data_IF_016732691917
#
_entry.id   IF_016732691917
#
_cell.length_a   1.000
_cell.length_b   1.000
_cell.length_c   1.000
_cell.angle_alpha   90.00
_cell.angle_beta   90.00
_cell.angle_gamma   90.00
#
_symmetry.space_group_name_H-M   'P 1'
#
loop_
_entity.id
_entity.type
_entity.pdbx_description
1 polymer ?
#
# COMPACT_ATOMS: atom_id res chain seq x y z
N UNK A 1 10.55 28.28 -52.08
CA UNK A 1 9.78 27.42 -51.51
C UNK A 1 10.58 26.46 -50.75
N UNK A 2 11.61 26.53 -50.18
CA UNK A 2 12.19 25.68 -49.29
C UNK A 2 12.52 26.38 -47.67
N UNK A 3 12.72 27.23 -47.46
CA UNK A 3 12.79 28.20 -46.47
C UNK A 3 11.54 28.41 -45.60
N UNK A 4 10.76 28.65 -46.09
CA UNK A 4 8.95 28.57 -45.44
C UNK A 4 8.62 27.23 -44.57
N UNK A 5 8.73 26.38 -45.57
CA UNK A 5 8.20 25.26 -44.51
C UNK A 5 9.49 24.54 -43.43
N UNK A 6 10.42 25.13 -43.29
CA UNK A 6 11.28 24.54 -42.44
C UNK A 6 10.87 25.41 -41.04
N UNK A 7 10.85 26.68 -40.87
CA UNK A 7 10.12 27.42 -40.38
C UNK A 7 9.35 27.23 -39.55
N UNK A 8 7.79 26.75 -40.65
CA UNK A 8 6.58 26.62 -40.23
C UNK A 8 6.74 24.97 -38.81
N UNK A 9 7.59 23.94 -39.88
CA UNK A 9 7.80 22.90 -39.14
C UNK A 9 8.55 22.75 -37.76
N UNK A 10 9.85 24.37 -37.33
CA UNK A 10 10.39 24.26 -36.47
C UNK A 10 9.62 25.02 -35.33
N UNK A 11 8.37 25.79 -35.59
CA UNK A 11 7.58 26.31 -34.93
C UNK A 11 6.48 25.38 -34.63
N UNK A 12 6.23 24.82 -35.58
CA UNK A 12 5.01 23.38 -35.14
C UNK A 12 5.42 22.17 -34.05
N UNK A 13 6.68 22.27 -34.45
CA UNK A 13 7.51 21.21 -33.42
C UNK A 13 7.58 21.37 -32.01
N UNK A 14 8.04 22.90 -31.96
CA UNK A 14 7.79 23.34 -30.11
C UNK A 14 6.59 23.36 -30.16
N UNK A 15 5.11 24.26 -30.45
CA UNK A 15 3.82 23.93 -29.94
C UNK A 15 3.53 22.71 -29.63
N UNK A 16 3.96 21.53 -30.68
CA UNK A 16 3.83 19.96 -30.16
C UNK A 16 3.92 19.72 -28.91
N UNK A 17 5.64 20.13 -28.36
CA UNK A 17 6.03 19.64 -27.49
C UNK A 17 5.96 20.34 -26.21
N UNK A 18 5.44 21.73 -26.45
CA UNK A 18 4.60 22.51 -25.09
C UNK A 18 3.05 21.54 -25.00
N UNK A 19 2.30 21.61 -25.74
CA UNK A 19 1.41 20.81 -25.42
C UNK A 19 1.35 19.47 -25.21
N UNK A 20 2.54 18.95 -25.31
CA UNK A 20 2.57 17.67 -24.66
C UNK A 20 2.83 17.48 -22.92
N UNK A 21 3.80 18.67 -22.95
CA UNK A 21 4.27 18.59 -21.32
C UNK A 21 2.72 19.47 -20.33
N UNK A 22 2.25 19.92 -21.32
CA UNK A 22 0.55 20.96 -20.26
C UNK A 22 0.02 19.52 -19.97
N UNK A 23 -0.48 18.51 -21.34
CA UNK A 23 -1.20 17.68 -21.15
C UNK A 23 -0.61 16.21 -20.30
N UNK A 24 0.56 16.37 -20.02
CA UNK A 24 1.37 15.43 -19.10
C UNK A 24 0.77 15.85 -17.76
N UNK A 25 1.26 17.50 -17.20
CA UNK A 25 1.36 18.01 -16.17
C UNK A 25 -0.30 17.59 -15.86
N UNK A 26 -1.35 17.82 -16.78
CA UNK A 26 -2.90 17.82 -16.39
C UNK A 26 -3.32 16.40 -16.10
N UNK A 27 -2.65 15.17 -17.05
CA UNK A 27 -3.03 14.36 -16.78
C UNK A 27 -2.36 13.60 -15.49
N UNK A 28 -1.10 13.79 -14.79
CA UNK A 28 -0.43 13.20 -13.71
C UNK A 28 -1.04 14.48 -12.82
N UNK A 29 -1.22 15.33 -13.00
CA UNK A 29 -1.64 16.28 -11.44
C UNK A 29 -2.95 16.03 -10.93
N UNK A 30 -4.05 15.76 -12.30
CA UNK A 30 -5.07 16.04 -11.77
C UNK A 30 -6.32 15.03 -12.48
N UNK A 31 -5.90 14.58 -13.72
CA UNK A 31 -6.66 13.42 -14.08
C UNK A 31 -6.28 12.01 -13.81
N UNK A 32 -5.75 11.92 -12.54
CA UNK A 32 -5.33 10.92 -11.84
C UNK A 32 -4.45 9.61 -13.19
N UNK A 33 -3.68 10.24 -13.64
CA UNK A 33 -2.59 9.19 -14.23
C UNK A 33 -1.65 8.49 -13.49
N UNK A 34 -1.61 7.56 -13.29
CA UNK A 34 -0.33 6.53 -12.57
C UNK A 34 0.21 5.66 -13.78
N UNK A 35 1.74 5.64 -13.76
CA UNK A 35 2.46 4.43 -14.24
C UNK A 35 2.12 3.11 -13.65
N UNK A 36 1.68 2.46 -13.75
CA UNK A 36 1.80 0.88 -13.71
C UNK A 36 2.38 0.37 -12.71
N UNK A 37 3.58 0.88 -12.38
CA UNK A 37 4.61 0.35 -11.39
C UNK A 37 4.05 1.28 -10.08
N UNK A 38 3.96 2.68 -9.64
CA UNK A 38 3.14 2.71 -8.61
C UNK A 38 2.13 2.47 -8.34
N UNK A 39 1.53 1.72 -9.86
CA UNK A 39 -0.21 1.40 -9.39
C UNK A 39 0.19 -0.10 -8.49
N UNK A 40 1.25 -0.55 -8.63
CA UNK A 40 1.29 -2.12 -8.33
C UNK A 40 1.57 -1.81 -6.82
N UNK A 41 2.82 -1.05 -6.19
CA UNK A 41 3.11 -0.86 -5.19
C UNK A 41 2.13 -0.16 -4.62
N UNK A 42 1.47 0.77 -4.45
CA UNK A 42 0.20 1.29 -4.00
C UNK A 42 -0.83 0.30 -3.73
N UNK A 43 -1.22 -0.72 -4.99
CA UNK A 43 -2.22 -2.02 -4.59
C UNK A 43 -1.58 -2.81 -3.22
N UNK A 44 -0.33 -2.92 -3.58
CA UNK A 44 0.02 -4.02 -2.58
C UNK A 44 0.17 -3.42 -0.64
N UNK A 45 0.67 -1.99 -0.91
CA UNK A 45 0.55 -1.21 0.43
C UNK A 45 -0.94 -1.47 0.67
N UNK A 46 -1.71 -0.78 0.06
CA UNK A 46 -3.41 -1.45 0.19
C UNK A 46 -3.76 -2.66 0.93
N UNK A 47 -3.71 -3.45 0.38
CA UNK A 47 -3.81 -4.97 0.49
C UNK A 47 -3.42 -5.31 1.04
N UNK A 48 -1.93 -5.30 2.18
CA UNK A 48 -0.89 -5.75 3.25
C UNK A 48 -2.23 -4.32 3.89
N UNK A 49 -2.49 -3.20 4.26
CA UNK A 49 -2.72 -2.65 5.21
C UNK A 49 -4.39 -3.06 5.28
N UNK A 50 -5.05 -3.38 4.39
CA UNK A 50 -6.78 -4.12 4.89
C UNK A 50 -6.54 -5.39 5.47
N UNK A 51 -5.55 -6.30 4.72
CA UNK A 51 -5.09 -7.72 5.55
C UNK A 51 -4.78 -7.60 7.23
N UNK A 52 -4.18 -6.18 7.18
CA UNK A 52 -3.70 -6.22 8.82
C UNK A 52 -4.50 -5.30 9.76
N UNK A 53 -5.64 -4.75 8.99
CA UNK A 53 -6.70 -4.51 9.62
C UNK A 53 -7.79 -5.44 9.83
N UNK A 54 -8.22 -6.95 8.75
CA UNK A 54 -9.04 -7.56 8.95
C UNK A 54 -7.80 -8.70 10.47
N UNK A 55 -6.62 -8.65 10.13
CA UNK A 55 -6.23 -9.50 11.24
C UNK A 55 -6.09 -8.87 12.85
N UNK A 56 -6.09 -7.64 12.78
CA UNK A 56 -6.61 -7.01 14.24
C UNK A 56 -8.57 -7.32 14.49
N UNK A 57 -9.20 -7.01 13.69
CA UNK A 57 -10.33 -7.57 13.75
C UNK A 57 -10.72 -8.85 14.23
N UNK A 58 -10.08 -10.17 13.47
CA UNK A 58 -9.99 -11.31 14.16
C UNK A 58 -9.57 -11.14 15.43
N UNK A 59 -8.56 -10.80 15.65
CA UNK A 59 -7.60 -10.74 17.25
C UNK A 59 -8.77 -10.31 17.84
N UNK A 60 -9.64 -8.91 17.90
CA UNK A 60 -10.55 -8.46 18.69
C UNK A 60 -11.58 -8.97 19.28
N UNK A 61 -12.16 -10.39 17.68
CA UNK A 61 -12.97 -11.12 18.29
C UNK A 61 -13.09 -12.32 19.35
N UNK A 62 -11.65 -12.59 19.49
CA UNK A 62 -11.42 -13.66 20.71
C UNK A 62 -11.81 -13.34 22.14
N UNK A 63 -12.29 -14.23 22.41
CA UNK A 63 -12.43 -14.16 24.19
C UNK A 63 -11.47 -13.79 25.36
N UNK A 64 -10.56 -14.06 24.40
CA UNK A 64 -9.16 -13.22 25.51
C UNK A 64 -7.81 -12.71 24.85
N UNK A 65 -8.49 -11.66 24.28
CA UNK A 65 -7.94 -10.50 23.14
C UNK A 65 -7.26 -9.90 23.91
N UNK A 66 -7.19 -9.09 25.34
CA UNK A 66 -6.35 -8.44 26.14
C UNK A 66 -5.40 -9.09 27.12
N UNK A 67 -5.77 -10.68 27.05
CA UNK A 67 -4.57 -11.26 27.57
C UNK A 67 -3.19 -11.66 26.95
N UNK A 68 -4.20 -12.10 25.60
CA UNK A 68 -2.66 -12.19 24.32
C UNK A 68 -2.43 -11.13 24.22
N UNK A 69 -2.91 -9.44 23.88
CA UNK A 69 -2.59 -8.34 23.98
C UNK A 69 -1.33 -7.97 24.68
N UNK A 70 -1.40 -7.94 25.95
CA UNK A 70 -0.54 -8.44 26.96
C UNK A 70 0.54 -8.81 26.84
N UNK A 71 0.47 -10.28 26.35
CA UNK A 71 1.39 -11.38 26.19
C UNK A 71 2.24 -11.16 24.81
N UNK A 72 1.81 -10.45 23.57
CA UNK A 72 2.13 -9.90 22.24
C UNK A 72 3.62 -8.54 22.71
N UNK A 73 2.01 -7.65 23.78
CA UNK A 73 3.31 -6.66 23.96
C UNK A 73 4.52 -7.25 24.38
N UNK A 74 4.49 -7.74 25.66
CA UNK A 74 5.95 -8.76 26.52
C UNK A 74 6.73 -9.18 25.41
N UNK A 75 6.53 -9.96 24.25
CA UNK A 75 7.83 -9.77 23.18
C UNK A 75 8.09 -8.97 22.39
N UNK A 76 9.26 -9.48 21.49
CA UNK A 76 9.97 -8.38 20.46
C UNK A 76 9.00 -8.49 19.23
N UNK A 77 9.18 -7.02 18.89
CA UNK A 77 8.57 -7.38 16.83
C UNK A 77 8.57 -8.53 16.45
N UNK A 78 9.64 -9.36 16.28
CA UNK A 78 9.76 -10.10 15.76
C UNK A 78 9.19 -11.25 16.29
N UNK A 79 9.03 -11.58 17.47
CA UNK A 79 8.30 -13.05 18.25
C UNK A 79 6.91 -12.58 18.10
N UNK A 80 6.44 -11.11 17.96
CA UNK A 80 4.92 -10.86 17.59
C UNK A 80 4.62 -11.30 16.25
N UNK A 81 5.15 -11.19 15.25
CA UNK A 81 4.72 -11.61 14.22
C UNK A 81 4.78 -12.96 14.15
N UNK A 82 5.91 -13.58 14.62
CA UNK A 82 5.54 -15.18 14.44
C UNK A 82 4.22 -15.58 15.49
N UNK A 83 4.30 -15.11 16.63
CA UNK A 83 3.24 -15.50 17.48
C UNK A 83 1.66 -15.30 16.60
N UNK A 84 1.94 -14.12 15.79
CA UNK A 84 0.70 -13.46 15.08
C UNK A 84 0.29 -15.21 13.98
N UNK A 85 1.34 -15.24 12.89
CA UNK A 85 1.73 -16.13 12.24
C UNK A 85 1.10 -17.50 12.73
N UNK A 86 1.87 -18.29 14.35
CA UNK A 86 1.22 -19.12 14.72
C UNK A 86 0.07 -19.35 15.67
N UNK A 87 -0.60 -18.05 15.39
CA UNK A 87 -1.90 -17.81 15.59
C UNK A 87 -3.09 -17.54 14.57
N UNK A 88 -2.30 -17.87 13.59
CA UNK A 88 -3.37 -17.70 11.96
C UNK A 88 -3.73 -16.69 12.02
N UNK A 89 -3.63 -15.24 12.79
CA UNK A 89 -4.48 -14.03 12.66
C UNK A 89 -4.12 -13.46 11.25
N UNK A 90 -2.90 -13.31 10.82
CA UNK A 90 -2.55 -13.13 9.74
C UNK A 90 -3.05 -14.06 8.62
N UNK A 91 -3.57 -14.85 8.44
CA UNK A 91 -4.72 -15.56 7.37
C UNK A 91 -6.07 -14.74 7.11
N UNK A 92 -6.26 -14.19 6.04
CA UNK A 92 -7.45 -14.00 5.21
C UNK A 92 -8.71 -15.35 5.76
N UNK A 93 -9.67 -14.77 5.63
CA UNK A 93 -10.96 -15.87 6.10
C UNK A 93 -10.72 -16.25 4.34
N UNK A 94 -11.14 -17.43 4.62
CA UNK A 94 -11.10 -18.64 3.30
C UNK A 94 -9.95 -18.73 2.74
N UNK A 95 -8.52 -18.39 2.77
CA UNK A 95 -7.19 -18.61 2.58
C UNK A 95 -6.68 -19.92 3.51
N UNK A 96 -6.02 -20.60 3.01
CA UNK A 96 -4.99 -21.27 3.60
C UNK A 96 -3.58 -20.81 4.19
N UNK A 97 -2.85 -20.02 3.04
CA UNK A 97 -2.15 -19.27 3.58
C UNK A 97 -2.18 -17.87 4.19
N UNK A 98 -1.44 -17.05 5.14
CA UNK A 98 -1.30 -15.53 4.82
C UNK A 98 0.28 -15.14 3.95
N UNK A 99 -0.23 -14.08 3.70
CA UNK A 99 0.56 -13.14 3.21
C UNK A 99 2.33 -12.91 4.16
N UNK A 100 3.56 -13.21 3.46
CA UNK A 100 4.23 -12.98 4.58
C UNK A 100 4.74 -11.43 5.03
N UNK A 101 3.86 -10.95 4.21
CA UNK A 101 3.62 -9.03 4.94
C UNK A 101 2.40 -8.84 6.10
N UNK A 102 1.93 -9.84 6.42
CA UNK A 102 0.53 -9.24 6.61
C UNK A 102 0.87 -9.88 8.41
N UNK A 103 1.72 -10.89 8.64
CA UNK A 103 2.16 -10.96 10.22
C UNK A 103 2.58 -9.67 10.57
N UNK A 104 3.74 -8.86 9.88
CA UNK A 104 4.32 -7.86 10.12
C UNK A 104 3.10 -6.45 10.52
N UNK A 105 2.38 -6.58 9.30
CA UNK A 105 1.40 -5.18 9.32
C UNK A 105 0.53 -5.36 10.36
N UNK A 106 0.49 -6.59 10.80
CA UNK A 106 -0.72 -6.72 11.67
C UNK A 106 -0.01 -6.51 13.30
N UNK A 107 1.23 -7.06 13.28
CA UNK A 107 1.90 -6.80 14.74
C UNK A 107 1.70 -5.10 14.75
N UNK A 108 2.38 -4.60 13.93
CA UNK A 108 2.56 -3.06 13.59
C UNK A 108 1.01 -2.24 14.10
N UNK A 109 -0.40 -3.09 13.27
CA UNK A 109 -1.49 -2.43 13.72
C UNK A 109 -1.88 -2.38 15.43
N UNK A 110 -1.27 -4.02 15.28
CA UNK A 110 -1.60 -4.49 17.50
C UNK A 110 -0.63 -3.26 18.12
N UNK A 111 -0.02 -3.22 17.91
CA UNK A 111 1.39 -1.84 18.65
C UNK A 111 0.39 -1.08 18.97
N UNK A 112 -0.18 0.12 18.32
CA UNK A 112 -1.42 1.13 17.92
C UNK A 112 -2.02 0.81 19.14
N UNK A 113 -2.56 -0.63 19.59
CA UNK A 113 -3.52 -1.08 20.33
C UNK A 113 -2.83 -0.90 21.87
N UNK A 114 -1.27 -1.18 22.07
CA UNK A 114 -1.02 -1.24 23.09
C UNK A 114 -0.66 -0.08 23.90
N UNK A 115 0.01 1.00 22.85
CA UNK A 115 -0.03 2.68 23.02
C UNK A 115 -1.10 3.17 23.29
N UNK A 116 -2.32 2.74 23.16
CA UNK A 116 -3.61 3.05 23.96
C UNK A 116 -4.02 2.65 24.48
N UNK A 117 -3.67 1.77 25.59
CA UNK A 117 -3.89 0.70 26.34
C UNK A 117 -3.17 1.45 27.76
#
# INVERSE_FOLDING_TARGET
MKAETTAKVKYGSWGLICGAIIAMITGFAWGGWTTAGTTQTMTKDAVVASQAAICVAQFMKQPKHETKLKELEAVSSWQRAEAIEKGGWDKMPGQDKAGDTVARACANGLELLFKKS
#
